data_IF_652368952638
#
_entry.id   IF_652368952638
#
_cell.length_a   1.000
_cell.length_b   1.000
_cell.length_c   1.000
_cell.angle_alpha   90.00
_cell.angle_beta   90.00
_cell.angle_gamma   90.00
#
_symmetry.space_group_name_H-M   'P 1'
#
loop_
_entity.id
_entity.type
_entity.pdbx_description
1 polymer ?
#
# COMPACT_ATOMS: atom_id res chain seq x y z
N UNK A 1 -8.55 -6.86 22.76
CA UNK A 1 -7.99 -5.97 22.64
C UNK A 1 -6.34 -5.85 22.27
N UNK A 2 -5.84 -5.43 21.26
CA UNK A 2 -4.79 -5.05 21.08
C UNK A 2 -4.75 -3.08 20.70
N UNK A 3 -3.61 -2.74 21.71
CA UNK A 3 -3.13 -1.27 21.62
C UNK A 3 -2.53 -0.95 20.16
N UNK A 4 -2.88 -0.31 19.30
CA UNK A 4 -1.73 0.40 18.79
C UNK A 4 -1.87 1.82 18.80
N UNK A 5 -0.33 2.12 18.33
CA UNK A 5 -0.32 3.54 18.00
C UNK A 5 -0.46 4.23 16.86
N UNK A 6 -0.73 5.73 16.74
CA UNK A 6 -1.27 5.94 15.72
C UNK A 6 -0.64 7.20 15.58
N UNK A 7 -0.02 8.18 14.89
CA UNK A 7 0.46 9.68 14.34
C UNK A 7 -0.41 10.19 13.54
N UNK A 8 -0.90 11.35 13.70
CA UNK A 8 -1.66 12.25 12.92
C UNK A 8 -0.84 13.19 11.99
N UNK A 9 -0.38 13.08 10.95
CA UNK A 9 0.12 14.23 10.47
C UNK A 9 -0.14 15.21 9.76
N UNK A 10 -0.25 16.33 10.27
CA UNK A 10 -0.83 17.53 9.55
C UNK A 10 -0.66 18.30 8.52
N UNK A 11 -0.34 19.17 7.47
CA UNK A 11 0.14 20.11 6.30
C UNK A 11 1.11 20.79 6.75
N UNK A 12 1.20 21.51 8.20
CA UNK A 12 2.19 22.47 8.98
C UNK A 12 3.37 20.98 9.51
N UNK A 13 3.06 19.97 9.32
CA UNK A 13 4.67 18.97 10.11
C UNK A 13 5.74 19.13 9.00
N UNK A 14 6.53 19.41 9.87
CA UNK A 14 8.36 19.70 8.91
C UNK A 14 8.36 18.27 7.51
N UNK A 15 7.84 17.31 7.89
CA UNK A 15 8.06 15.85 6.87
C UNK A 15 6.75 15.90 6.13
N UNK A 16 5.82 16.40 6.25
CA UNK A 16 4.22 16.47 5.75
C UNK A 16 4.48 16.45 4.40
N UNK A 17 5.52 17.26 3.58
CA UNK A 17 5.74 16.80 2.18
C UNK A 17 6.15 15.94 1.35
N UNK A 18 7.49 15.35 2.26
CA UNK A 18 8.37 14.36 2.08
C UNK A 18 7.10 12.83 2.51
N UNK A 19 5.91 13.26 2.79
CA UNK A 19 5.68 11.70 3.07
C UNK A 19 4.52 11.79 2.26
N UNK A 20 3.93 12.93 1.68
CA UNK A 20 2.99 13.15 0.33
C UNK A 20 3.82 12.65 -0.63
N UNK A 21 5.01 13.37 -0.82
CA UNK A 21 5.28 12.76 -2.39
C UNK A 21 5.98 10.87 -2.51
N UNK A 22 6.43 10.77 -1.30
CA UNK A 22 6.62 8.92 -1.34
C UNK A 22 5.18 8.84 -1.29
N UNK A 23 4.13 8.96 -0.69
CA UNK A 23 2.53 8.02 -0.90
C UNK A 23 1.94 8.49 -2.18
N UNK A 24 2.38 9.51 -3.01
CA UNK A 24 2.18 9.97 -4.30
C UNK A 24 3.03 8.72 -5.46
N UNK A 25 4.23 8.60 -4.88
CA UNK A 25 5.12 7.49 -6.00
C UNK A 25 4.77 6.09 -5.36
N UNK A 26 4.38 5.90 -4.40
CA UNK A 26 3.42 4.52 -3.73
C UNK A 26 1.95 3.86 -5.01
N UNK A 27 1.56 5.84 -4.91
CA UNK A 27 0.37 5.20 -5.75
C UNK A 27 0.91 4.73 -7.13
N UNK A 28 1.85 5.38 -7.91
CA UNK A 28 2.37 5.46 -8.93
C UNK A 28 2.58 3.69 -9.13
N UNK A 29 3.22 3.14 -8.15
CA UNK A 29 3.58 1.57 -8.36
C UNK A 29 2.46 0.70 -8.04
N UNK A 30 1.71 1.00 -7.14
CA UNK A 30 0.28 0.36 -6.88
C UNK A 30 -0.51 0.60 -8.73
N UNK A 31 -0.85 1.24 -8.67
CA UNK A 31 -1.67 1.71 -10.16
C UNK A 31 -1.08 0.81 -11.42
N UNK A 32 0.51 0.69 -11.68
CA UNK A 32 1.26 0.06 -12.80
C UNK A 32 1.34 -1.62 -12.34
N UNK A 33 1.53 -1.77 -11.26
CA UNK A 33 0.99 -3.07 -10.44
C UNK A 33 -0.05 -3.99 -10.69
N UNK A 34 -1.31 -2.79 -9.91
CA UNK A 34 -2.67 -3.17 -11.02
C UNK A 34 -3.06 -3.35 -12.05
N UNK A 35 -2.38 -2.38 -12.73
CA UNK A 35 -2.36 -2.52 -14.19
C UNK A 35 -1.95 -3.74 -15.02
N UNK A 36 -1.46 -4.65 -14.70
CA UNK A 36 -0.71 -5.72 -15.10
C UNK A 36 -1.65 -6.72 -14.99
N UNK A 37 -2.42 -6.71 -13.81
CA UNK A 37 -3.26 -7.79 -13.27
C UNK A 37 -4.55 -7.61 -13.87
N UNK A 38 -4.96 -6.25 -14.17
CA UNK A 38 -6.09 -6.44 -14.54
C UNK A 38 -6.14 -6.46 -16.38
N UNK A 39 -4.64 -6.79 -16.92
CA UNK A 39 -4.94 -6.72 -18.34
C UNK A 39 -4.80 -7.91 -18.34
N UNK A 40 -4.53 -8.84 -17.71
CA UNK A 40 -4.30 -10.25 -17.41
C UNK A 40 -6.02 -11.11 -16.80
N UNK A 41 -6.30 -10.52 -16.46
CA UNK A 41 -7.62 -10.55 -15.43
C UNK A 41 -8.87 -10.29 -16.62
N UNK A 42 -9.06 -9.66 -17.67
CA UNK A 42 -9.69 -8.94 -18.18
C UNK A 42 -9.34 -10.47 -19.91
N UNK A 43 -8.38 -10.57 -19.84
CA UNK A 43 -7.63 -11.17 -20.94
C UNK A 43 -8.02 -13.18 -21.22
N UNK A 44 -7.93 -13.07 -19.46
CA UNK A 44 -7.64 -14.93 -19.12
C UNK A 44 -8.39 -15.02 -17.42
N UNK A 45 -9.23 -14.08 -16.96
CA UNK A 45 -9.62 -13.75 -15.78
C UNK A 45 -8.84 -14.62 -14.66
N UNK A 46 -7.45 -14.27 -14.66
CA UNK A 46 -6.34 -14.36 -13.83
C UNK A 46 -5.61 -13.12 -13.36
N UNK A 47 -5.13 -13.23 -12.48
CA UNK A 47 -4.09 -12.19 -12.03
C UNK A 47 -2.60 -12.85 -11.63
N UNK A 48 -1.77 -11.64 -11.79
CA UNK A 48 -0.15 -12.22 -11.62
C UNK A 48 0.43 -12.59 -10.05
N UNK A 49 1.08 -13.65 -9.97
CA UNK A 49 1.73 -14.00 -8.77
C UNK A 49 3.06 -13.06 -8.72
N UNK A 50 3.31 -13.14 -7.22
CA UNK A 50 4.33 -12.59 -6.87
C UNK A 50 5.30 -12.22 -7.40
N UNK A 51 5.59 -13.30 -8.12
CA UNK A 51 7.42 -13.30 -8.89
C UNK A 51 7.41 -12.49 -10.19
N UNK A 52 6.08 -12.63 -11.07
CA UNK A 52 6.06 -12.53 -12.20
C UNK A 52 5.37 -11.07 -12.34
N UNK A 53 4.57 -10.58 -11.10
CA UNK A 53 4.42 -9.54 -10.96
C UNK A 53 5.16 -8.27 -10.68
N UNK A 54 6.58 -8.66 -10.12
CA UNK A 54 7.75 -8.29 -9.56
C UNK A 54 8.71 -8.23 -10.64
N UNK A 55 9.13 -8.87 -11.49
CA UNK A 55 9.69 -8.65 -12.88
C UNK A 55 8.46 -8.24 -13.70
N UNK A 56 7.63 -7.77 -14.03
CA UNK A 56 7.25 -6.98 -14.86
C UNK A 56 7.18 -5.60 -14.36
N UNK A 57 7.31 -4.99 -12.85
CA UNK A 57 7.71 -3.82 -12.56
C UNK A 57 8.92 -3.52 -11.80
N UNK A 58 10.26 -4.32 -11.72
CA UNK A 58 11.30 -3.67 -11.09
C UNK A 58 11.97 -2.77 -11.70
N UNK A 59 11.92 -2.85 -13.25
CA UNK A 59 12.60 -2.38 -14.06
C UNK A 59 12.00 -0.45 -14.55
N UNK A 60 10.87 -0.35 -13.77
CA UNK A 60 10.12 0.78 -13.58
C UNK A 60 10.42 1.85 -13.19
N UNK A 61 10.37 3.01 -13.54
CA UNK A 61 10.29 4.34 -12.99
C UNK A 61 9.72 4.08 -11.45
N UNK A 62 8.68 3.81 -11.31
CA UNK A 62 7.67 3.89 -10.72
C UNK A 62 8.23 2.65 -9.51
N UNK A 63 8.87 1.70 -9.80
CA UNK A 63 9.38 0.89 -8.56
C UNK A 63 10.57 1.62 -8.32
N UNK A 64 11.80 2.05 -8.77
CA UNK A 64 12.99 2.45 -8.66
C UNK A 64 12.35 3.94 -7.75
N UNK A 65 11.46 4.62 -8.03
CA UNK A 65 10.91 5.87 -7.21
C UNK A 65 11.18 6.08 -5.86
N UNK A 66 11.15 4.50 -4.84
CA UNK A 66 10.58 3.81 -4.10
C UNK A 66 11.89 3.25 -3.62
N UNK A 67 12.42 3.24 -2.22
CA UNK A 67 13.27 1.90 -1.48
C UNK A 67 12.74 0.75 -1.95
N UNK A 68 13.53 -0.28 -2.15
CA UNK A 68 13.44 -1.50 -3.17
C UNK A 68 12.66 -2.44 -1.96
N UNK A 69 12.75 -2.00 -0.74
CA UNK A 69 12.12 -2.98 0.45
C UNK A 69 10.96 -2.63 0.31
N UNK A 70 10.38 -1.34 0.30
CA UNK A 70 9.20 -0.50 -0.03
C UNK A 70 8.39 -1.30 -1.04
N UNK A 71 9.08 -0.54 -2.04
CA UNK A 71 8.80 -1.33 -3.68
C UNK A 71 7.99 -2.72 -3.27
N UNK A 72 9.10 -3.66 -2.95
CA UNK A 72 8.52 -5.40 -2.69
C UNK A 72 7.31 -5.18 -2.33
N UNK A 73 6.82 -4.36 -1.14
CA UNK A 73 5.70 -4.78 -0.14
C UNK A 73 4.65 -3.66 -1.04
N UNK A 74 4.68 -3.15 -1.63
CA UNK A 74 3.52 -2.47 -2.25
C UNK A 74 3.23 -3.42 -3.38
N UNK A 75 4.08 -4.16 -3.98
CA UNK A 75 4.13 -5.12 -5.42
C UNK A 75 2.87 -6.17 -4.09
N UNK A 76 3.60 -6.78 -3.36
CA UNK A 76 3.35 -7.63 -2.33
C UNK A 76 1.30 -7.45 -1.83
N UNK A 77 1.56 -6.53 -1.65
CA UNK A 77 -0.20 -6.01 -1.50
C UNK A 77 -0.44 -5.89 -2.70
N UNK A 78 -0.77 -5.77 -3.97
CA UNK A 78 -1.38 -5.88 -4.76
C UNK A 78 -1.68 -7.27 -4.92
N UNK A 79 -1.22 -8.01 -5.10
CA UNK A 79 -1.04 -9.22 -5.06
C UNK A 79 -1.88 -10.10 -4.14
N UNK A 80 -2.20 -9.60 -2.88
CA UNK A 80 -2.72 -9.70 -1.56
C UNK A 80 -4.24 -9.13 -2.22
N UNK A 81 -4.44 -7.73 -2.47
CA UNK A 81 -5.60 -7.84 -2.82
C UNK A 81 -6.45 -8.33 -3.68
N UNK A 82 -5.79 -8.81 -4.90
CA UNK A 82 -6.25 -9.91 -5.94
C UNK A 82 -7.02 -11.45 -5.49
N UNK A 83 -5.99 -11.77 -4.66
CA UNK A 83 -6.26 -12.93 -4.15
C UNK A 83 -7.29 -12.83 -3.34
N UNK A 84 -7.44 -11.78 -2.27
CA UNK A 84 -8.64 -11.61 -1.61
C UNK A 84 -9.96 -11.31 -2.59
N UNK A 85 -10.10 -10.66 -3.83
CA UNK A 85 -11.10 -10.17 -4.59
C UNK A 85 -11.28 -11.60 -5.09
N UNK A 86 -10.49 -12.87 -5.44
CA UNK A 86 -11.07 -13.82 -6.17
C UNK A 86 -11.58 -14.95 -5.01
N UNK A 87 -10.96 -14.73 -3.33
CA UNK A 87 -11.80 -15.85 -2.61
C UNK A 87 -12.89 -14.75 -2.02
N UNK A 88 -13.42 -14.18 -2.58
CA UNK A 88 -14.51 -12.79 -2.08
C UNK A 88 -15.82 -13.40 -3.52
N UNK A 89 -15.35 -13.49 -4.54
CA UNK A 89 -15.79 -14.03 -5.45
C UNK A 89 -16.40 -15.18 -5.67
N UNK A 90 -15.34 -16.54 -4.68
CA UNK A 90 -15.69 -17.84 -4.59
C UNK A 90 -16.93 -17.61 -3.56
N UNK A 91 -16.58 -16.89 -2.64
CA UNK A 91 -17.84 -17.11 -1.15
C UNK A 91 -19.13 -16.80 -1.96
N UNK A 92 -19.11 -15.32 -2.44
CA UNK A 92 -20.13 -14.96 -3.03
C UNK A 92 -21.15 -15.53 -4.07
N UNK A 93 -20.31 -16.46 -5.03
CA UNK A 93 -21.23 -17.19 -5.71
C UNK A 93 -21.49 -18.71 -5.10
N UNK A 94 -21.35 -18.90 -3.85
CA UNK A 94 -22.00 -19.69 -2.80
C UNK A 94 -22.73 -19.44 -2.37
N UNK A 95 -22.78 -18.00 -1.40
CA UNK A 95 -23.40 -17.81 -0.15
C UNK A 95 -23.44 -16.30 -0.68
N UNK A 96 -23.89 -15.68 -1.77
CA UNK A 96 -24.77 -14.15 -2.06
C UNK A 96 -24.90 -13.36 -1.25
N UNK A 97 -26.26 -13.80 0.38
CA UNK A 97 -26.78 -13.52 0.95
C UNK A 97 -25.64 -12.63 2.22
N UNK A 98 -24.18 -13.11 2.07
CA UNK A 98 -23.79 -12.92 2.78
C UNK A 98 -22.99 -11.54 2.46
N UNK A 99 -23.44 -11.02 1.48
CA UNK A 99 -22.68 -10.14 1.11
C UNK A 99 -23.75 -8.64 0.29
N UNK A 100 -23.41 -7.57 0.78
CA UNK A 100 -24.83 -6.32 0.51
C UNK A 100 -24.32 -6.49 -1.02
N UNK A 101 -23.20 -6.72 -2.05
CA UNK A 101 -23.05 -6.62 -3.31
C UNK A 101 -22.25 -7.59 -4.07
N UNK A 102 -22.34 -7.84 -5.07
CA UNK A 102 -20.89 -8.85 -5.98
C UNK A 102 -19.93 -8.15 -5.76
N UNK A 103 -18.79 -8.86 -5.29
CA UNK A 103 -17.12 -8.36 -4.79
C UNK A 103 -16.59 -7.80 -6.22
N UNK A 104 -15.84 -6.67 -5.92
CA UNK A 104 -15.36 -5.55 -7.37
C UNK A 104 -14.22 -5.61 -7.20
N UNK A 105 -13.44 -6.00 -9.01
CA UNK A 105 -12.24 -6.08 -9.04
C UNK A 105 -11.76 -4.53 -8.32
N UNK A 106 -9.79 -5.00 -8.15
CA UNK A 106 -9.41 -3.65 -7.44
C UNK A 106 -9.32 -2.62 -8.68
N UNK A 107 -9.78 -1.62 -8.21
CA UNK A 107 -9.75 -0.07 -8.99
C UNK A 107 -8.37 0.47 -9.08
N UNK A 108 -8.06 1.61 -9.88
CA UNK A 108 -7.05 2.36 -9.89
C UNK A 108 -7.59 3.84 -8.61
N UNK A 109 -6.13 3.93 -8.30
CA UNK A 109 -6.25 4.94 -7.34
C UNK A 109 -6.35 6.81 -8.49
N UNK A 110 -6.43 7.49 -7.54
CA UNK A 110 -6.93 8.95 -8.82
C UNK A 110 -5.01 9.37 -9.30
N UNK A 111 -5.06 10.11 -10.56
CA UNK A 111 -3.94 10.04 -11.24
C UNK A 111 -3.16 11.45 -10.49
N UNK A 112 -3.75 12.51 -10.04
CA UNK A 112 -3.33 13.82 -9.41
C UNK A 112 -3.76 13.60 -8.24
N UNK A 113 -5.05 13.87 -7.54
CA UNK A 113 -5.13 13.28 -6.09
C UNK A 113 -4.92 11.95 -5.59
N UNK A 114 -4.50 10.62 -5.67
CA UNK A 114 -4.56 9.90 -5.34
C UNK A 114 -3.05 9.64 -4.48
N UNK A 115 -3.31 8.60 -3.42
CA UNK A 115 -2.08 8.57 -2.51
C UNK A 115 -2.30 6.87 -1.89
N UNK A 116 -1.59 6.33 -2.06
CA UNK A 116 -1.09 5.05 -1.29
C UNK A 116 -0.30 4.69 -0.29
N UNK A 117 -0.40 3.72 0.22
CA UNK A 117 -0.13 3.47 1.60
C UNK A 117 1.71 2.62 1.53
N UNK A 118 2.55 4.02 1.65
CA UNK A 118 3.68 3.65 2.29
C UNK A 118 4.29 2.21 3.11
N UNK A 119 4.33 1.33 3.08
CA UNK A 119 5.08 0.47 4.10
C UNK A 119 6.21 0.29 4.75
N UNK A 120 6.56 1.03 5.60
CA UNK A 120 8.17 0.70 6.20
C UNK A 120 7.97 -0.16 7.26
N UNK A 121 8.97 -1.13 7.67
CA UNK A 121 8.80 -2.08 9.06
C UNK A 121 9.59 -1.10 9.68
N UNK A 122 8.76 -0.84 11.22
CA UNK A 122 9.44 -0.32 12.24
C UNK A 122 10.08 -1.36 12.53
N UNK A 123 11.60 -1.10 12.66
CA UNK A 123 13.03 -1.58 13.39
C UNK A 123 12.68 -1.54 14.90
N UNK A 124 11.89 -2.44 15.59
CA UNK A 124 12.35 -1.47 17.08
C UNK A 124 13.74 -2.04 17.17
N UNK A 125 14.23 -0.74 17.62
CA UNK A 125 15.69 -1.01 18.69
C UNK A 125 14.88 -0.81 19.88
N UNK A 126 15.62 -1.41 20.96
CA UNK A 126 15.26 -1.90 22.24
C UNK A 126 14.47 -0.15 22.87
N UNK A 127 13.66 -0.38 23.88
CA UNK A 127 12.88 0.96 23.98
C UNK A 127 13.40 1.97 24.61
N UNK A 128 14.45 2.74 24.27
CA UNK A 128 15.13 4.20 24.89
C UNK A 128 13.79 4.75 25.04
N UNK A 129 13.61 5.10 26.17
CA UNK A 129 12.42 6.06 26.27
C UNK A 129 13.25 7.76 26.21
N UNK A 130 11.84 8.07 25.75
CA UNK A 130 11.83 9.27 25.03
C UNK A 130 11.75 10.64 25.96
N UNK A 131 13.17 11.14 26.37
CA UNK A 131 13.61 12.14 27.50
C UNK A 131 12.24 13.10 26.72
N UNK A 132 11.92 14.38 27.63
CA UNK A 132 11.50 15.70 26.89
C UNK A 132 12.61 16.18 26.42
N UNK A 133 12.99 16.51 25.35
CA UNK A 133 13.73 17.45 24.81
C UNK A 133 14.45 16.51 23.97
N UNK A 134 14.89 17.82 22.41
CA UNK A 134 15.30 17.39 21.00
C UNK A 134 15.91 16.64 20.50
N UNK A 135 15.31 16.44 19.24
CA UNK A 135 16.28 16.04 18.31
C UNK A 135 15.48 14.53 18.20
N UNK A 136 14.95 14.17 17.29
CA UNK A 136 14.90 12.89 16.40
C UNK A 136 15.80 12.78 15.07
N UNK A 137 16.79 12.06 15.55
CA UNK A 137 17.91 11.43 14.54
C UNK A 137 17.09 10.78 13.96
N UNK A 138 17.11 11.34 12.15
CA UNK A 138 16.49 10.37 11.21
C UNK A 138 17.76 9.65 10.37
N UNK A 139 17.77 8.18 11.16
CA UNK A 139 18.52 6.96 10.97
C UNK A 139 17.52 6.51 10.56
N UNK A 140 17.05 6.18 9.29
CA UNK A 140 15.97 5.39 8.47
C UNK A 140 15.14 4.45 9.30
N UNK A 141 13.76 4.77 9.36
CA UNK A 141 12.42 3.79 8.97
C UNK A 141 11.69 4.18 10.25
N UNK A 142 10.90 5.68 10.27
CA UNK A 142 9.32 5.42 10.92
C UNK A 142 8.82 6.28 9.45
N UNK A 143 7.99 5.52 8.87
CA UNK A 143 6.96 6.13 8.94
C UNK A 143 5.28 5.19 8.69
N UNK A 144 4.35 5.89 9.12
CA UNK A 144 3.02 4.97 9.74
C UNK A 144 2.23 5.69 9.01
N UNK A 145 1.63 5.47 8.06
CA UNK A 145 0.70 6.14 6.78
C UNK A 145 -0.74 5.63 6.94
N UNK A 146 -1.25 5.93 7.43
CA UNK A 146 -2.61 5.79 8.45
C UNK A 146 -3.82 6.38 7.00
N UNK A 147 -4.16 5.53 6.57
CA UNK A 147 -5.36 6.08 5.64
C UNK A 147 -6.49 7.10 6.46
N UNK A 148 -7.24 7.73 5.51
CA UNK A 148 -7.96 8.58 6.04
C UNK A 148 -9.21 8.27 5.95
N UNK A 149 -9.88 8.21 7.03
CA UNK A 149 -11.52 7.60 7.13
C UNK A 149 -11.51 9.14 7.81
N UNK A 150 -12.04 9.84 7.31
CA UNK A 150 -13.38 10.81 7.88
C UNK A 150 -14.66 9.93 7.69
N UNK A 151 -15.36 10.23 8.27
CA UNK A 151 -16.81 10.04 8.96
C UNK A 151 -17.51 11.62 8.91
#
# INVERSE_FOLDING_TARGET
MRLFERHVIDKNHQHWTEIDDLSFKAKNLYNLSNYHCRQRFFAEHKAWGLNDLYHLTKDSDAYSALPTKVSKQIVKRVVKCWTGYFAALREYRKSPEKFLSEPKIPGYKDKADGRYVVPYRVVRSNPVSLDRGDRVRLTSSEFVLIDKFKV
#
